data_IF_956031705816
#
_entry.id   IF_956031705816
#
_cell.length_a   1.000
_cell.length_b   1.000
_cell.length_c   1.000
_cell.angle_alpha   90.00
_cell.angle_beta   90.00
_cell.angle_gamma   90.00
#
_symmetry.space_group_name_H-M   'P 1'
#
loop_
_entity.id
_entity.type
_entity.pdbx_description
1 polymer ?
#
# COMPACT_ATOMS: atom_id res chain seq x y z
N UNK A 1 -11.95 15.22 1.56
CA UNK A 1 -10.58 14.55 1.02
C UNK A 1 -10.18 13.77 0.60
N UNK A 2 -9.69 12.94 -0.21
CA UNK A 2 -9.43 11.50 -0.50
C UNK A 2 -8.22 10.93 0.44
N UNK A 3 -7.68 10.32 1.02
CA UNK A 3 -6.97 9.94 1.49
C UNK A 3 -6.72 8.58 0.93
N UNK A 4 -5.09 8.24 0.69
CA UNK A 4 -4.97 6.71 0.13
C UNK A 4 -3.47 6.19 1.49
N UNK A 5 -3.90 5.10 1.97
CA UNK A 5 -3.28 4.25 2.20
C UNK A 5 -2.57 3.16 1.99
N UNK A 6 -1.19 2.66 1.99
CA UNK A 6 -0.77 1.55 1.28
C UNK A 6 -0.84 0.16 2.40
N UNK A 7 -1.04 -0.67 2.04
CA UNK A 7 -1.39 -2.08 3.09
C UNK A 7 -0.92 -3.68 2.25
N UNK A 8 -0.06 -4.54 2.97
CA UNK A 8 0.40 -5.62 2.53
C UNK A 8 -0.99 -6.72 2.39
N UNK A 9 -0.98 -7.45 1.61
CA UNK A 9 -2.60 -8.28 1.59
C UNK A 9 -2.45 -9.47 2.72
N UNK A 10 -3.81 -9.62 3.57
CA UNK A 10 -3.31 -10.16 4.35
C UNK A 10 -3.26 -12.24 4.22
N UNK A 11 -4.07 -12.37 2.99
CA UNK A 11 -3.80 -13.67 2.39
C UNK A 11 -2.55 -13.79 1.41
N UNK A 12 -1.62 -12.81 1.03
CA UNK A 12 -0.70 -12.82 -0.09
C UNK A 12 -0.07 -11.72 0.40
N UNK A 13 0.97 -11.68 1.30
CA UNK A 13 1.86 -10.32 2.10
C UNK A 13 3.02 -10.03 1.09
N UNK A 14 2.90 -10.56 -0.56
CA UNK A 14 3.75 -10.24 -1.26
C UNK A 14 2.55 -9.18 -2.26
N UNK A 15 1.24 -9.34 -2.16
CA UNK A 15 0.62 -8.30 -2.88
C UNK A 15 0.16 -6.78 -1.85
N UNK A 16 -0.27 -5.25 -2.63
CA UNK A 16 -0.19 -4.54 -2.12
C UNK A 16 -1.30 -3.79 -2.65
N UNK A 17 -2.03 -3.64 -1.77
CA UNK A 17 -3.68 -2.79 -1.99
C UNK A 17 -3.41 -1.75 -1.49
N UNK A 18 -4.30 -0.67 -1.94
CA UNK A 18 -4.30 0.60 -1.71
C UNK A 18 -5.84 0.77 -0.87
N UNK A 19 -6.21 1.67 0.72
CA UNK A 19 -7.56 1.81 0.84
C UNK A 19 -7.69 3.16 0.68
N UNK A 20 -8.46 3.48 0.23
CA UNK A 20 -9.39 4.80 -0.27
C UNK A 20 -10.16 5.32 0.84
N UNK A 21 -9.91 6.21 1.98
CA UNK A 21 -10.94 7.21 2.75
C UNK A 21 -10.80 5.63 3.51
N UNK A 22 -10.24 5.13 3.71
CA UNK A 22 -10.38 4.16 4.61
C UNK A 22 -11.36 3.11 4.68
N UNK A 23 -11.90 2.78 3.57
CA UNK A 23 -13.29 2.48 3.53
C UNK A 23 -12.97 1.28 2.27
N UNK A 24 -12.33 1.96 1.28
CA UNK A 24 -12.25 1.25 -0.23
C UNK A 24 -10.87 0.44 -0.18
N UNK A 25 -10.92 -0.51 -0.61
CA UNK A 25 -9.18 -1.21 -0.90
C UNK A 25 -9.33 -2.23 -2.47
N UNK A 26 -8.20 -1.40 -2.90
CA UNK A 26 -8.25 -1.83 -4.32
C UNK A 26 -7.14 -2.45 -4.59
N UNK A 27 -7.15 -3.51 -5.04
CA UNK A 27 -5.26 -4.10 -5.42
C UNK A 27 -4.25 -3.13 -6.39
N UNK A 28 -3.13 -3.15 -5.83
CA UNK A 28 -1.99 -2.27 -6.48
C UNK A 28 -1.14 -2.85 -7.37
N UNK A 29 -0.44 -3.76 -6.82
CA UNK A 29 0.56 -4.68 -7.66
C UNK A 29 1.06 -6.17 -6.14
N UNK A 30 1.91 -6.52 -6.87
CA UNK A 30 2.69 -7.81 -6.75
C UNK A 30 3.51 -7.86 -6.87
N UNK A 31 5.07 -7.87 -5.43
CA UNK A 31 6.16 -8.19 -6.04
C UNK A 31 6.34 -9.57 -5.51
N UNK A 32 7.78 -9.67 -5.50
CA UNK A 32 8.53 -10.98 -5.13
C UNK A 32 8.72 -11.85 -3.57
N UNK A 33 8.78 -10.48 -3.22
CA UNK A 33 8.93 -11.06 -1.58
C UNK A 33 8.08 -10.57 -1.12
N UNK A 34 7.54 -10.91 0.46
CA UNK A 34 6.96 -9.75 1.00
C UNK A 34 8.12 -8.82 1.74
N UNK A 35 9.34 -8.69 1.33
CA UNK A 35 10.01 -7.72 1.89
C UNK A 35 10.00 -6.39 1.04
N UNK A 36 10.08 -7.30 -0.04
CA UNK A 36 10.20 -5.92 -0.91
C UNK A 36 8.50 -5.09 -0.71
N UNK A 37 7.72 -5.96 -0.92
CA UNK A 37 5.91 -5.59 -0.76
C UNK A 37 6.16 -4.51 0.69
N UNK A 38 6.61 -4.65 1.69
CA UNK A 38 6.47 -4.21 2.90
C UNK A 38 7.45 -3.22 2.92
N UNK A 39 8.82 -2.74 2.31
CA UNK A 39 9.49 -1.66 2.32
C UNK A 39 8.99 -1.08 1.34
N UNK A 40 7.89 -1.21 0.53
CA UNK A 40 7.06 0.05 -0.70
C UNK A 40 6.25 0.49 0.47
N UNK A 41 5.26 -0.26 0.90
CA UNK A 41 4.17 0.26 1.72
C UNK A 41 4.60 0.84 2.58
N UNK A 42 6.04 0.65 3.45
CA UNK A 42 6.80 1.94 4.38
C UNK A 42 6.69 3.07 3.57
N UNK A 43 7.63 2.89 2.75
CA UNK A 43 7.90 4.38 1.93
C UNK A 43 6.84 5.02 1.76
N UNK A 44 5.60 4.54 1.03
CA UNK A 44 4.86 5.65 0.45
C UNK A 44 4.13 5.95 1.89
N UNK A 45 4.05 5.39 2.69
CA UNK A 45 3.34 5.71 4.06
C UNK A 45 3.65 6.76 4.83
N UNK A 46 5.42 6.41 4.45
CA UNK A 46 6.20 7.60 5.21
C UNK A 46 6.20 9.34 4.55
N UNK A 47 5.63 9.09 3.24
CA UNK A 47 6.11 10.00 2.67
C UNK A 47 4.47 10.69 2.13
N UNK A 48 3.83 10.96 2.53
CA UNK A 48 2.41 11.82 2.94
C UNK A 48 2.24 12.66 1.91
N UNK A 49 3.07 13.55 2.17
CA UNK A 49 3.29 15.12 1.39
C UNK A 49 4.13 15.14 -0.26
N UNK A 50 4.45 13.61 -0.45
CA UNK A 50 5.00 13.62 -1.82
C UNK A 50 4.23 13.56 -2.74
N UNK A 51 3.30 13.52 -2.86
CA UNK A 51 2.19 13.31 -4.28
C UNK A 51 1.26 15.27 -4.63
N UNK A 52 2.49 16.26 -4.03
CA UNK A 52 2.60 17.29 -4.35
C UNK A 52 2.44 18.17 -5.30
#
# INVERSE_FOLDING_TARGET
MTTFVFEVGTDDPCEVYILIDGTKRVYYTRYETPEIARAVVDGQNRTPGRNL
#
